data_IF_582721949544
#
_entry.id   IF_582721949544
#
_cell.length_a   1.000
_cell.length_b   1.000
_cell.length_c   1.000
_cell.angle_alpha   90.00
_cell.angle_beta   90.00
_cell.angle_gamma   90.00
#
_symmetry.space_group_name_H-M   'P 1'
#
loop_
_entity.id
_entity.type
_entity.pdbx_description
1 polymer ?
#
# COMPACT_ATOMS: atom_id res chain seq x y z
N UNK A 1 -9.51 21.01 -30.96
CA UNK A 1 -9.41 19.69 -31.35
C UNK A 1 -9.16 18.67 -30.29
N UNK A 2 -9.74 18.53 -29.39
CA UNK A 2 -9.39 17.58 -28.05
C UNK A 2 -10.80 16.43 -27.90
N UNK A 3 -10.72 16.07 -29.06
CA UNK A 3 -11.84 15.24 -29.02
C UNK A 3 -11.10 13.89 -30.33
N UNK A 4 -10.39 13.01 -30.17
CA UNK A 4 -10.62 11.36 -30.89
C UNK A 4 -9.72 10.61 -30.23
N UNK A 5 -8.63 10.73 -29.27
CA UNK A 5 -8.00 9.86 -29.01
C UNK A 5 -7.35 9.56 -27.70
N UNK A 6 -8.53 9.94 -27.28
CA UNK A 6 -9.20 8.75 -25.68
C UNK A 6 -8.62 7.39 -25.82
N UNK A 7 -7.92 6.44 -27.11
CA UNK A 7 -7.68 5.44 -27.49
C UNK A 7 -6.35 4.36 -27.08
N UNK A 8 -6.10 4.82 -26.00
CA UNK A 8 -4.85 3.72 -25.92
C UNK A 8 -4.30 3.79 -24.20
N UNK A 9 -5.30 3.95 -23.47
CA UNK A 9 -5.19 2.85 -21.89
C UNK A 9 -7.25 2.74 -21.45
N UNK A 10 -7.67 2.59 -22.14
CA UNK A 10 -8.78 2.29 -21.84
C UNK A 10 -9.37 0.53 -22.66
N UNK A 11 -9.43 -0.29 -21.98
CA UNK A 11 -9.95 -1.69 -21.81
C UNK A 11 -9.25 -2.67 -21.89
N UNK A 12 -7.91 -3.14 -21.81
CA UNK A 12 -7.34 -4.03 -21.63
C UNK A 12 -6.02 -4.36 -20.66
N UNK A 13 -5.60 -2.97 -20.79
CA UNK A 13 -4.43 -2.43 -19.67
C UNK A 13 -4.24 -2.42 -18.04
N UNK A 14 -5.41 -3.39 -17.56
CA UNK A 14 -5.31 -3.69 -15.94
C UNK A 14 -4.01 -3.33 -15.62
N UNK A 15 -3.62 -2.01 -14.79
CA UNK A 15 -2.48 -1.98 -13.35
C UNK A 15 -2.54 -3.40 -12.84
N UNK A 16 -1.37 -3.64 -12.87
CA UNK A 16 -1.09 -4.99 -12.04
C UNK A 16 -0.71 -4.87 -10.78
N UNK A 17 -1.31 -5.10 -9.62
CA UNK A 17 -0.97 -4.86 -8.58
C UNK A 17 -0.06 -6.12 -7.81
N UNK A 18 1.38 -5.80 -7.96
CA UNK A 18 2.13 -6.82 -7.30
C UNK A 18 2.03 -6.89 -5.71
N UNK A 19 1.75 -7.62 -5.22
CA UNK A 19 1.80 -8.02 -3.90
C UNK A 19 3.05 -9.18 -3.59
N UNK A 20 3.96 -8.24 -3.32
CA UNK A 20 5.21 -9.13 -2.34
C UNK A 20 4.90 -9.48 -0.70
N UNK A 21 5.44 -10.81 -0.73
CA UNK A 21 4.58 -11.60 0.69
C UNK A 21 4.79 -10.59 2.61
N UNK A 22 5.21 -9.28 1.83
CA UNK A 22 5.37 -8.53 3.05
C UNK A 22 5.16 -6.84 2.69
N UNK A 23 3.42 -6.78 2.35
CA UNK A 23 2.83 -5.72 3.02
C UNK A 23 3.42 -4.68 1.73
N UNK A 24 4.01 -4.64 0.89
CA UNK A 24 4.72 -3.43 -0.12
C UNK A 24 3.81 -3.54 -1.21
N UNK A 25 2.64 -2.53 -1.36
CA UNK A 25 2.03 -2.95 -2.36
C UNK A 25 2.31 -1.89 -3.85
N UNK A 26 2.86 -2.31 -4.88
CA UNK A 26 2.93 -1.71 -5.37
C UNK A 26 2.35 -1.57 -6.96
N UNK A 27 1.43 -0.36 -7.83
CA UNK A 27 1.09 -0.55 -8.77
C UNK A 27 2.11 -0.46 -10.24
N UNK A 28 2.07 -1.41 -11.00
CA UNK A 28 2.29 -1.59 -12.42
C UNK A 28 2.16 -0.20 -13.92
N UNK A 29 2.43 0.44 -13.37
CA UNK A 29 2.18 1.30 -14.44
C UNK A 29 2.40 1.07 -16.11
N UNK A 30 1.74 0.73 -16.90
CA UNK A 30 1.39 0.18 -18.34
C UNK A 30 2.73 1.17 -19.18
N UNK A 31 2.64 2.13 -18.74
CA UNK A 31 4.24 2.78 -19.36
C UNK A 31 5.12 2.96 -18.70
N UNK A 32 5.56 1.94 -17.92
CA UNK A 32 6.69 1.21 -17.36
C UNK A 32 7.53 -0.15 -17.74
N UNK A 33 8.77 0.18 -18.44
CA UNK A 33 9.25 -1.02 -19.15
C UNK A 33 9.08 -2.15 -18.38
N UNK A 34 8.63 -2.26 -17.03
CA UNK A 34 8.52 -3.83 -16.33
C UNK A 34 7.48 -4.20 -16.46
N UNK A 35 6.24 -3.64 -17.47
CA UNK A 35 5.43 -3.86 -17.65
C UNK A 35 4.99 -5.04 -18.25
N UNK A 36 4.04 -6.14 -18.45
CA UNK A 36 3.94 -7.26 -18.93
C UNK A 36 3.32 -6.58 -20.52
N UNK A 37 2.36 -6.00 -20.79
CA UNK A 37 2.09 -5.24 -21.96
C UNK A 37 2.86 -4.46 -22.07
N UNK A 38 4.12 -4.10 -21.65
CA UNK A 38 4.73 -2.82 -22.12
C UNK A 38 4.88 -2.48 -23.58
N UNK A 39 5.16 -3.70 -24.17
CA UNK A 39 5.37 -3.54 -25.86
C UNK A 39 4.60 -3.21 -26.46
N UNK A 40 3.08 -3.36 -25.69
CA UNK A 40 1.91 -2.77 -26.72
C UNK A 40 1.68 -1.26 -26.29
N UNK A 41 1.95 -0.81 -24.92
CA UNK A 41 1.64 0.38 -24.68
C UNK A 41 2.73 1.21 -24.79
N UNK A 42 3.93 0.95 -24.94
CA UNK A 42 5.71 2.06 -24.54
C UNK A 42 5.40 2.73 -25.72
N UNK A 43 5.37 2.69 -26.95
CA UNK A 43 4.86 3.75 -27.94
C UNK A 43 4.28 4.75 -27.99
N UNK A 44 3.08 4.66 -27.33
CA UNK A 44 1.75 5.44 -27.32
C UNK A 44 2.02 6.25 -25.93
N UNK A 45 3.05 5.50 -24.96
CA UNK A 45 3.34 6.68 -23.58
C UNK A 45 4.46 7.54 -24.22
N UNK A 46 5.10 6.89 -24.52
CA UNK A 46 6.63 7.87 -25.45
C UNK A 46 5.71 9.08 -26.15
N UNK A 47 4.30 9.20 -27.20
CA UNK A 47 4.04 10.05 -27.83
C UNK A 47 2.73 10.67 -27.54
N UNK A 48 2.30 10.53 -26.03
CA UNK A 48 1.37 11.56 -25.59
C UNK A 48 2.69 12.39 -24.32
N UNK A 49 4.15 11.52 -24.22
CA UNK A 49 4.47 12.23 -23.29
C UNK A 49 4.26 12.14 -21.93
N UNK A 50 3.72 10.58 -21.61
CA UNK A 50 3.58 10.20 -20.41
C UNK A 50 4.67 10.68 -19.11
N UNK A 51 4.77 11.33 -18.38
CA UNK A 51 5.54 11.17 -17.52
C UNK A 51 5.38 10.89 -15.51
N UNK A 52 6.01 9.79 -15.78
CA UNK A 52 5.60 8.99 -14.57
C UNK A 52 5.72 9.58 -13.15
N UNK A 53 6.42 10.77 -13.19
CA UNK A 53 6.89 10.97 -12.25
C UNK A 53 5.52 12.43 -11.81
N UNK A 54 4.87 12.65 -12.64
CA UNK A 54 3.97 13.63 -12.40
C UNK A 54 2.43 12.76 -12.61
N UNK A 55 2.28 11.53 -12.81
CA UNK A 55 1.67 10.38 -12.57
C UNK A 55 1.09 10.83 -11.11
N UNK A 56 -0.53 11.13 -10.90
CA UNK A 56 -1.25 11.09 -9.53
C UNK A 56 -1.88 9.49 -9.44
N UNK A 57 -1.70 9.18 -8.34
CA UNK A 57 -1.91 7.85 -7.63
C UNK A 57 -3.25 8.16 -6.79
N UNK A 58 -3.83 7.08 -6.36
CA UNK A 58 -4.82 7.21 -5.46
C UNK A 58 -5.27 5.69 -4.74
N UNK A 59 -5.23 5.37 -3.80
CA UNK A 59 -5.13 4.46 -2.92
C UNK A 59 -6.63 3.71 -2.46
N UNK A 60 -7.23 2.99 -2.66
CA UNK A 60 -8.67 2.21 -1.94
C UNK A 60 -8.48 1.13 -1.64
N UNK A 61 -9.07 0.77 -0.17
CA UNK A 61 -8.94 -0.06 0.58
C UNK A 61 -10.57 -0.47 1.18
N UNK A 62 -10.47 -1.60 1.47
CA UNK A 62 -11.72 -2.20 2.42
C UNK A 62 -11.65 -3.28 3.29
N UNK A 63 -11.99 -3.21 4.36
CA UNK A 63 -12.28 -5.34 4.93
C UNK A 63 -12.00 -6.18 4.34
N UNK A 64 -11.40 -7.17 5.43
CA UNK A 64 -12.03 -8.45 4.42
C UNK A 64 -13.44 -8.64 3.72
N UNK A 65 -13.33 -9.19 3.12
CA UNK A 65 -14.92 -9.86 3.07
C UNK A 65 -15.34 -11.06 3.67
N UNK A 66 -16.33 -10.79 4.11
CA UNK A 66 -16.97 -12.22 5.39
C UNK A 66 -17.25 -13.21 5.22
N UNK A 67 -17.27 -14.24 5.82
CA UNK A 67 -17.58 -15.41 5.21
C UNK A 67 -18.31 -16.02 4.64
N UNK A 68 -19.24 -14.94 4.76
CA UNK A 68 -20.67 -14.96 3.82
C UNK A 68 -20.49 -14.45 2.26
N UNK A 69 -19.27 -13.84 1.86
CA UNK A 69 -18.24 -13.60 0.75
C UNK A 69 -19.32 -12.35 0.72
N UNK A 70 -20.03 -11.34 1.55
CA UNK A 70 -20.12 -9.72 1.05
C UNK A 70 -19.04 -9.28 1.37
N UNK A 71 -18.70 -8.26 0.30
CA UNK A 71 -17.73 -7.16 0.42
C UNK A 71 -18.13 -6.32 0.87
N UNK A 72 -17.11 -5.43 1.56
CA UNK A 72 -17.67 -3.66 1.68
C UNK A 72 -16.88 -2.92 0.28
N UNK A 73 -17.21 -1.96 0.16
CA UNK A 73 -16.78 -0.59 -0.54
C UNK A 73 -15.52 -0.55 -0.13
N UNK A 74 -14.72 -0.02 -1.54
CA UNK A 74 -13.36 0.20 -1.23
C UNK A 74 -13.71 1.61 -0.89
N UNK A 75 -12.80 2.32 0.07
CA UNK A 75 -12.85 3.39 0.55
C UNK A 75 -11.09 4.23 -0.07
N UNK A 76 -10.80 5.36 -0.29
CA UNK A 76 -9.78 5.85 -0.39
C UNK A 76 -9.38 6.07 0.70
N UNK A 77 -7.91 5.63 0.74
CA UNK A 77 -6.99 5.64 1.85
C UNK A 77 -6.28 7.65 1.87
N UNK A 78 -7.09 8.08 3.06
CA UNK A 78 -6.66 9.61 2.51
C UNK A 78 -5.08 9.67 3.74
N UNK A 79 -5.26 8.93 4.80
CA UNK A 79 -4.45 9.08 6.05
C UNK A 79 -3.15 8.92 5.27
N UNK A 80 -1.83 9.92 5.63
CA UNK A 80 -0.45 9.71 4.78
C UNK A 80 0.28 9.13 6.71
N UNK A 81 0.99 8.17 6.06
CA UNK A 81 1.85 7.62 7.56
C UNK A 81 3.61 8.33 7.73
N UNK A 82 4.05 8.45 8.35
CA UNK A 82 5.32 8.84 8.40
C UNK A 82 6.08 8.88 7.84
N UNK A 83 6.26 7.79 6.83
CA UNK A 83 7.10 7.35 5.97
C UNK A 83 6.65 7.38 4.47
N UNK A 84 5.30 7.31 4.09
CA UNK A 84 4.61 7.25 2.77
C UNK A 84 3.82 8.05 2.86
N UNK A 85 3.24 8.52 1.44
CA UNK A 85 1.85 9.24 1.15
C UNK A 85 1.75 8.38 0.16
N UNK A 86 -0.25 8.80 0.25
CA UNK A 86 -1.30 7.73 -0.29
C UNK A 86 -0.96 8.51 -2.15
N UNK A 87 -0.15 9.45 -2.42
CA UNK A 87 -0.44 9.96 -3.62
C UNK A 87 1.17 9.84 -4.54
N UNK A 88 1.80 8.37 -4.23
CA UNK A 88 2.95 7.77 -4.80
C UNK A 88 2.25 6.10 -5.19
N UNK A 89 3.09 5.92 -6.24
CA UNK A 89 2.93 4.64 -7.07
C UNK A 89 3.11 3.25 -6.06
N UNK A 90 3.92 3.46 -4.89
CA UNK A 90 3.89 2.32 -4.07
C UNK A 90 3.22 2.66 -2.88
N UNK A 91 2.74 1.99 -1.79
CA UNK A 91 2.28 1.83 -0.75
C UNK A 91 2.74 1.19 0.19
N UNK A 92 3.98 2.07 0.91
CA UNK A 92 4.47 1.67 1.61
C UNK A 92 3.92 1.98 3.40
N UNK A 93 4.42 1.48 3.96
CA UNK A 93 4.29 2.07 5.64
C UNK A 93 2.52 1.70 6.29
N UNK A 94 2.17 1.47 5.35
CA UNK A 94 0.17 0.74 5.67
C UNK A 94 0.76 -0.75 5.98
N UNK A 95 0.09 -1.35 7.24
CA UNK A 95 -0.21 -2.67 7.28
C UNK A 95 -1.43 -3.11 7.31
N UNK A 96 -1.68 -3.78 6.23
CA UNK A 96 -2.90 -4.26 6.28
C UNK A 96 -3.49 -5.76 7.00
N UNK A 97 -4.90 -5.72 7.25
CA UNK A 97 -5.30 -6.61 8.30
C UNK A 97 -4.91 -7.87 7.19
N UNK A 98 -4.85 -8.83 7.43
CA UNK A 98 -4.98 -10.36 7.03
C UNK A 98 -6.27 -10.51 5.75
N UNK A 99 -6.09 -10.63 5.02
CA UNK A 99 -7.45 -10.56 3.77
C UNK A 99 -8.14 -9.19 3.53
N UNK A 100 -7.87 -8.53 3.78
CA UNK A 100 -7.93 -6.66 3.55
C UNK A 100 -8.03 -6.67 1.83
N UNK A 101 -8.68 -5.76 1.19
CA UNK A 101 -8.07 -5.56 -0.14
C UNK A 101 -8.07 -4.27 -0.60
N UNK A 102 -6.93 -4.58 -1.46
CA UNK A 102 -6.40 -3.34 -1.68
C UNK A 102 -6.48 -3.14 -3.38
N UNK A 103 -6.50 -1.48 -4.13
CA UNK A 103 -7.22 -1.13 -5.50
C UNK A 103 -6.11 -0.14 -5.30
N UNK A 104 -5.45 0.05 -6.61
CA UNK A 104 -4.75 1.47 -7.33
C UNK A 104 -5.55 1.97 -8.07
N UNK A 105 -6.42 3.48 -8.48
CA UNK A 105 -6.24 4.10 -9.53
C UNK A 105 -5.30 5.09 -9.91
N UNK A 106 -5.12 5.51 -11.33
CA UNK A 106 -3.45 5.68 -11.82
C UNK A 106 -4.25 6.83 -12.43
N UNK A 107 -3.74 7.91 -12.54
CA UNK A 107 -4.35 9.18 -13.58
C UNK A 107 -2.70 9.80 -14.20
N UNK A 108 -2.94 9.28 -15.33
CA UNK A 108 -1.59 9.41 -16.07
C UNK A 108 -1.18 11.17 -16.80
N UNK A 109 -0.16 11.72 -16.44
CA UNK A 109 -0.29 13.12 -16.63
C UNK A 109 0.99 13.14 -17.76
N UNK A 110 0.90 13.74 -18.73
CA UNK A 110 2.13 14.44 -19.80
C UNK A 110 2.76 15.19 -19.50
N UNK A 111 4.05 14.96 -19.76
CA UNK A 111 5.21 16.24 -19.34
C UNK A 111 4.58 17.64 -19.63
N UNK A 112 3.81 18.22 -20.29
CA UNK A 112 2.86 19.49 -20.62
C UNK A 112 1.96 19.85 -19.22
N UNK A 113 1.74 18.99 -18.66
CA UNK A 113 0.97 18.81 -16.75
C UNK A 113 -0.87 18.40 -17.45
N UNK A 114 -0.87 17.90 -18.75
CA UNK A 114 -2.08 17.73 -19.47
C UNK A 114 -2.24 16.18 -18.57
N UNK A 115 -3.33 16.43 -17.70
CA UNK A 115 -4.00 15.33 -17.43
C UNK A 115 -5.10 14.05 -18.58
N UNK A 116 -4.72 12.60 -18.04
CA UNK A 116 -5.92 11.83 -18.59
C UNK A 116 -6.97 11.23 -17.76
N UNK A 117 -7.42 10.02 -18.30
CA UNK A 117 -8.49 9.27 -17.47
C UNK A 117 -7.89 8.31 -16.64
N UNK A 118 -8.44 8.56 -15.21
CA UNK A 118 -8.42 7.93 -14.32
C UNK A 118 -8.60 6.70 -14.51
N UNK A 119 -7.47 5.45 -14.13
CA UNK A 119 -8.00 3.75 -14.22
C UNK A 119 -7.38 3.35 -13.09
N UNK A 120 -8.63 2.18 -12.82
CA UNK A 120 -8.18 1.70 -11.40
C UNK A 120 -8.03 0.03 -11.69
N UNK A 121 -7.06 -0.23 -11.23
CA UNK A 121 -6.27 -2.09 -11.01
C UNK A 121 -7.34 -2.89 -10.77
N UNK A 122 -7.41 -4.25 -11.06
CA UNK A 122 -8.07 -5.21 -10.36
C UNK A 122 -8.06 -4.97 -8.49
N UNK A 123 -8.93 -4.92 -7.79
CA UNK A 123 -8.46 -5.01 -6.19
C UNK A 123 -7.62 -6.62 -5.98
N UNK A 124 -7.18 -6.55 -5.10
CA UNK A 124 -5.76 -7.87 -4.65
C UNK A 124 -6.03 -7.95 -3.18
N UNK A 125 -6.47 -8.95 -2.87
CA UNK A 125 -6.58 -9.55 -1.65
C UNK A 125 -5.34 -9.76 -0.61
N UNK A 126 -4.58 -9.18 0.30
CA UNK A 126 -3.68 -9.24 0.73
C UNK A 126 -3.88 -10.56 1.88
N UNK A 127 -2.72 -11.27 1.69
CA UNK A 127 -2.53 -12.57 2.00
C UNK A 127 -3.11 -12.76 3.31
N UNK A 128 -4.06 -13.76 3.34
CA UNK A 128 -3.92 -14.44 4.94
C UNK A 128 -3.51 -15.31 5.68
N UNK A 129 -2.11 -15.71 5.16
CA UNK A 129 -1.11 -16.59 5.74
C UNK A 129 0.18 -16.17 6.33
N UNK A 130 0.74 -14.86 5.38
CA UNK A 130 1.89 -14.23 5.59
C UNK A 130 1.75 -12.78 6.08
N UNK A 131 1.96 -12.90 7.30
CA UNK A 131 1.99 -11.66 8.06
C UNK A 131 3.16 -11.32 8.57
N UNK A 132 3.36 -9.91 8.97
CA UNK A 132 4.70 -9.56 9.85
C UNK A 132 4.17 -10.09 10.98
N UNK A 133 3.16 -9.22 11.62
CA UNK A 133 2.49 -9.10 13.03
C UNK A 133 0.81 -10.34 12.86
N UNK A 134 0.94 -11.61 12.94
CA UNK A 134 -0.27 -12.30 13.16
C UNK A 134 -0.82 -11.69 14.30
N UNK A 135 -1.78 -11.74 14.22
CA UNK A 135 -2.45 -11.32 15.70
C UNK A 135 -2.76 -13.09 16.34
N UNK A 136 -2.25 -12.79 17.60
CA UNK A 136 -2.72 -14.07 18.64
C UNK A 136 -4.31 -14.84 18.55
N UNK A 137 -5.30 -14.00 18.10
CA UNK A 137 -6.24 -14.73 18.06
C UNK A 137 -6.81 -13.91 16.68
N UNK A 138 -7.28 -14.62 15.59
CA UNK A 138 -7.89 -14.36 14.47
C UNK A 138 -9.15 -13.88 14.64
N UNK A 139 -9.28 -12.35 13.84
CA UNK A 139 -10.30 -11.37 14.53
C UNK A 139 -10.37 -10.30 15.22
N UNK A 140 -9.52 -11.19 16.18
CA UNK A 140 -9.39 -10.50 17.01
C UNK A 140 -8.96 -8.63 17.04
N UNK A 141 -9.66 -7.75 17.07
CA UNK A 141 -8.90 -5.94 16.79
C UNK A 141 -8.60 -5.73 18.29
N UNK A 142 -7.65 -5.12 18.68
CA UNK A 142 -7.19 -4.80 19.80
C UNK A 142 -6.08 -4.52 20.61
N UNK A 143 -5.46 -3.81 20.94
CA UNK A 143 -4.21 -3.68 22.06
C UNK A 143 -3.97 -4.51 23.05
N UNK A 144 -3.02 -5.59 22.77
CA UNK A 144 -2.37 -5.98 23.74
C UNK A 144 -2.01 -4.88 25.24
N UNK A 145 -1.96 -5.21 26.00
CA UNK A 145 -1.26 -4.33 27.14
C UNK A 145 0.06 -4.44 26.98
N UNK A 146 0.74 -3.28 26.96
CA UNK A 146 2.23 -2.79 26.71
C UNK A 146 2.69 -3.30 28.04
N UNK A 147 4.13 -4.15 28.23
CA UNK A 147 4.49 -4.14 29.91
C UNK A 147 5.77 -3.23 29.76
N UNK A 148 5.77 -3.05 30.94
CA UNK A 148 7.14 -2.18 31.07
C UNK A 148 7.64 -2.58 32.28
N UNK A 149 9.34 -2.69 32.30
CA UNK A 149 9.96 -3.32 33.31
C UNK A 149 10.85 -2.45 33.73
N UNK A 150 11.04 -1.90 35.08
CA UNK A 150 12.17 -0.89 35.54
C UNK A 150 13.37 -2.07 36.36
N UNK A 151 14.62 -1.69 36.04
CA UNK A 151 15.13 -2.45 37.21
C UNK A 151 16.91 -1.31 37.11
N UNK A 152 17.37 -1.39 38.61
CA UNK A 152 18.67 -0.85 38.67
C UNK A 152 19.85 -2.09 37.92
N UNK A 153 20.92 -1.36 37.10
CA UNK A 153 21.60 -1.93 36.27
C UNK A 153 22.68 -2.57 37.53
N UNK A 154 23.66 -1.65 38.58
CA UNK A 154 24.15 -2.05 39.58
C UNK A 154 25.80 -1.84 39.10
N UNK A 155 26.94 -1.62 39.80
CA UNK A 155 28.02 -1.19 39.23
C UNK A 155 28.86 -1.84 38.60
N UNK A 156 28.38 -3.15 38.53
CA UNK A 156 28.75 -4.59 38.10
C UNK A 156 28.38 -5.01 37.00
N UNK A 157 27.47 -4.19 35.95
CA UNK A 157 26.75 -4.16 34.91
C UNK A 157 28.14 -3.87 33.85
N UNK A 158 28.46 -4.44 32.85
CA UNK A 158 29.62 -4.07 31.89
C UNK A 158 29.27 -3.16 30.70
N UNK A 159 28.34 -2.65 30.80
CA UNK A 159 27.91 -1.68 29.68
C UNK A 159 26.89 -0.59 30.14
N UNK A 160 26.45 -1.00 31.17
CA UNK A 160 25.45 0.52 31.89
C UNK A 160 25.16 0.53 33.30
N UNK A 161 26.79 0.74 33.68
CA UNK A 161 27.00 1.04 35.46
C UNK A 161 25.90 1.79 36.03
N UNK A 162 25.34 1.57 37.25
CA UNK A 162 24.79 2.43 38.20
C UNK A 162 23.51 3.11 37.48
N UNK A 163 23.25 2.76 36.39
CA UNK A 163 21.67 3.15 35.55
C UNK A 163 20.39 2.67 36.18
N UNK A 164 19.48 3.42 35.98
CA UNK A 164 17.71 2.63 35.82
C UNK A 164 17.24 2.25 34.56
N UNK A 165 17.58 1.34 34.30
CA UNK A 165 17.47 0.04 33.02
C UNK A 165 16.11 0.24 32.46
N UNK A 166 14.89 0.97 32.01
CA UNK A 166 13.79 0.46 31.14
C UNK A 166 13.67 -0.15 30.09
N UNK A 167 12.72 -0.94 30.39
CA UNK A 167 12.25 -1.80 29.34
C UNK A 167 10.69 -2.01 29.02
N UNK A 168 10.71 -1.41 27.55
CA UNK A 168 8.82 -1.45 27.19
C UNK A 168 9.16 -2.48 26.22
N UNK A 169 7.72 -3.48 26.14
CA UNK A 169 7.36 -4.25 25.15
C UNK A 169 5.90 -3.57 25.04
N UNK A 170 6.22 -3.46 23.70
CA UNK A 170 5.14 -2.80 22.98
C UNK A 170 4.17 -4.16 22.04
N UNK A 171 3.01 -4.87 22.21
CA UNK A 171 2.42 -5.87 21.39
C UNK A 171 1.93 -4.62 20.03
N UNK A 172 2.39 -5.33 18.55
CA UNK A 172 1.97 -4.69 17.50
C UNK A 172 0.74 -6.32 16.60
N UNK A 173 0.02 -5.77 16.06
CA UNK A 173 -0.28 -6.65 14.82
C UNK A 173 -0.96 -5.80 13.57
N UNK A 174 -1.24 -6.50 12.43
CA UNK A 174 -1.17 -6.19 11.12
C UNK A 174 -2.74 -5.73 11.17
N UNK A 175 -2.43 -4.71 10.53
CA UNK A 175 -4.46 -3.98 10.88
C UNK A 175 -4.46 -2.09 11.27
N UNK A 176 -3.36 -1.90 10.92
CA UNK A 176 -3.47 0.05 11.40
C UNK A 176 -3.76 0.48 9.93
N UNK A 177 -5.16 0.41 9.68
CA UNK A 177 -5.56 1.58 8.47
C UNK A 177 -5.88 2.56 9.26
N UNK A 178 -5.61 3.75 9.19
CA UNK A 178 -6.40 4.89 9.66
C UNK A 178 -7.43 5.14 8.23
N UNK A 179 -8.39 4.95 8.31
CA UNK A 179 -9.24 5.34 6.78
C UNK A 179 -9.55 6.81 7.68
#
# INVERSE_FOLDING_TARGET
MFDKQKSALTSEVQGNLLNNEKYNVVYQDPCNPKHPDFSKTGNICSKEGINQTLTKYRWRVSAPSGQDGVTSDLRDVESVTFFSDTHHITLDSIYFTSGSRVQCAARAVSKDGDEGLELSSVPVVISKQQGLCAPRLEGSVGAEPFTAKMRYTGASDPEYPNLIKLTITIPHWDGMLPV
#
